data_IF_077162701563
#
_entry.id   IF_077162701563
#
_cell.length_a   1.000
_cell.length_b   1.000
_cell.length_c   1.000
_cell.angle_alpha   90.00
_cell.angle_beta   90.00
_cell.angle_gamma   90.00
#
_symmetry.space_group_name_H-M   'P 1'
#
loop_
_entity.id
_entity.type
_entity.pdbx_description
1 polymer ?
#
# COMPACT_ATOMS: atom_id res chain seq x y z
N UNK A 1 -26.29 12.05 30.35
CA UNK A 1 -25.83 13.07 29.39
C UNK A 1 -25.59 13.18 27.97
N UNK A 2 -25.85 11.99 27.28
CA UNK A 2 -26.54 11.25 26.30
C UNK A 2 -27.16 11.52 25.52
N UNK A 3 -29.10 11.80 26.59
CA UNK A 3 -30.16 11.86 26.28
C UNK A 3 -30.16 13.39 26.00
N UNK A 4 -29.56 14.27 26.85
CA UNK A 4 -29.76 15.85 26.25
C UNK A 4 -28.69 16.00 25.41
N UNK A 5 -27.95 15.91 24.65
CA UNK A 5 -27.33 16.18 23.34
C UNK A 5 -27.73 15.54 22.11
N UNK A 6 -29.19 14.48 22.16
CA UNK A 6 -29.95 14.35 21.54
C UNK A 6 -31.45 15.06 21.05
N UNK A 7 -31.26 16.01 22.07
CA UNK A 7 -32.61 16.36 21.75
C UNK A 7 -32.01 18.22 20.99
N UNK A 8 -31.04 18.71 21.41
CA UNK A 8 -30.54 19.84 20.54
C UNK A 8 -30.32 19.83 19.43
N UNK A 9 -30.26 18.43 18.75
CA UNK A 9 -29.90 18.74 17.35
C UNK A 9 -31.52 18.05 16.69
N UNK A 10 -32.62 18.29 17.25
CA UNK A 10 -34.11 17.90 16.30
C UNK A 10 -34.28 19.40 15.34
N UNK A 11 -33.66 20.79 16.28
CA UNK A 11 -34.04 21.98 15.94
C UNK A 11 -32.98 22.39 14.83
N UNK A 12 -33.33 22.86 13.39
CA UNK A 12 -33.31 23.29 12.41
C UNK A 12 -32.67 24.82 12.83
N UNK A 13 -32.94 25.27 13.78
CA UNK A 13 -32.19 27.08 14.43
C UNK A 13 -31.09 26.44 15.11
N UNK A 14 -31.13 25.04 15.82
CA UNK A 14 -30.14 24.81 16.86
C UNK A 14 -28.61 24.60 15.61
N UNK A 15 -28.97 23.84 14.79
CA UNK A 15 -27.96 23.19 13.67
C UNK A 15 -27.50 24.62 12.83
N UNK A 16 -28.59 25.28 12.64
CA UNK A 16 -27.72 26.70 12.16
C UNK A 16 -26.84 27.58 12.87
N UNK A 17 -27.37 27.11 14.31
CA UNK A 17 -26.54 28.09 15.46
C UNK A 17 -25.33 27.42 15.53
N UNK A 18 -24.95 26.36 15.40
CA UNK A 18 -23.49 25.62 15.47
C UNK A 18 -22.74 25.41 13.78
N UNK A 19 -23.29 25.71 13.06
CA UNK A 19 -22.89 26.33 12.12
C UNK A 19 -22.16 27.81 11.96
N UNK A 20 -22.87 28.82 12.63
CA UNK A 20 -22.85 30.25 12.95
C UNK A 20 -21.38 30.13 13.87
N UNK A 21 -21.45 29.61 14.74
CA UNK A 21 -20.80 29.42 15.76
C UNK A 21 -19.51 28.28 15.38
N UNK A 22 -19.32 27.19 14.54
CA UNK A 22 -18.12 26.61 13.88
C UNK A 22 -17.58 27.95 13.08
N UNK A 23 -18.03 28.45 12.30
CA UNK A 23 -17.33 29.65 11.57
C UNK A 23 -16.78 30.82 12.33
N UNK A 24 -16.99 31.13 13.45
CA UNK A 24 -16.88 31.57 14.16
C UNK A 24 -17.03 33.42 13.81
N UNK A 25 -18.73 33.25 13.41
CA UNK A 25 -19.11 34.49 12.72
C UNK A 25 -20.27 35.10 13.68
N UNK A 26 -20.98 35.94 13.73
CA UNK A 26 -21.76 36.71 14.07
C UNK A 26 -23.59 36.43 13.20
N UNK A 27 -24.65 36.31 13.84
CA UNK A 27 -25.10 36.21 12.81
C UNK A 27 -25.23 36.84 11.87
N UNK A 28 -25.18 37.99 11.76
CA UNK A 28 -25.12 39.30 11.07
C UNK A 28 -24.25 38.97 9.47
N UNK A 29 -23.26 38.73 10.14
CA UNK A 29 -22.21 38.36 9.35
C UNK A 29 -22.28 37.12 8.48
N UNK A 30 -23.08 36.18 8.90
CA UNK A 30 -23.82 34.99 8.67
C UNK A 30 -24.57 35.13 7.77
N UNK A 31 -25.77 36.14 7.65
CA UNK A 31 -26.59 36.82 6.72
C UNK A 31 -26.06 37.20 5.28
N UNK A 32 -24.98 38.46 5.93
CA UNK A 32 -24.44 38.99 4.48
C UNK A 32 -23.42 37.62 3.28
N UNK A 33 -22.89 37.19 4.26
CA UNK A 33 -22.59 35.99 3.28
C UNK A 33 -23.09 35.30 2.57
N UNK A 34 -24.43 34.69 3.47
CA UNK A 34 -25.90 34.54 2.30
C UNK A 34 -26.02 35.46 1.37
N UNK A 35 -25.63 36.26 1.13
CA UNK A 35 -26.23 37.51 0.34
C UNK A 35 -27.30 38.17 0.69
N UNK A 36 -28.23 37.97 2.16
CA UNK A 36 -29.12 38.86 2.49
C UNK A 36 -28.51 40.45 2.35
N UNK A 37 -29.24 41.36 2.50
CA UNK A 37 -29.25 42.71 2.60
C UNK A 37 -29.50 43.39 4.12
N UNK A 38 -30.30 42.31 5.32
CA UNK A 38 -30.53 42.45 6.39
C UNK A 38 -30.47 40.89 6.95
N UNK A 39 -29.81 41.27 8.34
CA UNK A 39 -29.84 40.02 9.25
C UNK A 39 -31.67 39.41 9.78
N UNK A 40 -32.36 40.04 9.66
CA UNK A 40 -33.87 39.57 10.27
C UNK A 40 -33.94 38.56 10.20
N UNK A 41 -33.85 38.17 9.01
CA UNK A 41 -34.13 36.41 8.44
C UNK A 41 -33.38 35.64 9.36
N UNK A 42 -32.43 35.64 9.73
CA UNK A 42 -31.36 34.88 9.94
C UNK A 42 -31.66 34.63 11.64
N UNK A 43 -32.00 36.07 11.84
CA UNK A 43 -32.44 36.18 13.62
C UNK A 43 -33.39 35.52 13.70
N UNK A 44 -34.47 35.88 13.02
CA UNK A 44 -35.88 34.79 13.21
C UNK A 44 -36.24 33.66 13.05
N UNK A 45 -35.34 32.73 12.48
CA UNK A 45 -35.03 31.48 12.10
C UNK A 45 -34.18 31.56 13.87
N UNK A 46 -33.20 31.92 13.91
CA UNK A 46 -32.41 31.10 15.34
C UNK A 46 -32.95 31.63 16.75
N UNK A 47 -34.29 32.14 16.68
CA UNK A 47 -34.86 32.60 17.87
C UNK A 47 -36.38 31.76 17.89
N UNK A 48 -36.39 31.22 16.80
CA UNK A 48 -37.76 29.50 16.55
C UNK A 48 -38.61 30.63 16.15
N UNK A 49 -38.97 32.04 15.32
CA UNK A 49 -39.56 32.63 14.97
C UNK A 49 -40.26 32.69 13.87
N UNK A 50 -39.49 31.74 12.99
CA UNK A 50 -39.78 31.26 11.57
C UNK A 50 -39.10 29.81 11.35
N UNK A 51 -39.08 29.31 10.57
CA UNK A 51 -38.83 28.14 9.74
C UNK A 51 -37.97 28.83 8.96
N UNK A 52 -36.55 28.14 8.58
CA UNK A 52 -36.19 28.33 7.05
C UNK A 52 -36.93 28.13 5.60
N UNK A 53 -36.74 29.23 5.20
CA UNK A 53 -37.60 29.10 3.61
C UNK A 53 -36.43 28.50 2.22
N UNK A 54 -37.51 27.77 1.30
CA UNK A 54 -36.49 27.52 0.28
C UNK A 54 -35.63 28.21 -0.12
N UNK A 55 -35.63 29.46 -0.05
CA UNK A 55 -34.56 31.00 -0.27
C UNK A 55 -33.63 30.79 0.31
N UNK A 56 -33.70 30.74 1.73
CA UNK A 56 -32.68 30.80 2.84
C UNK A 56 -31.73 29.17 2.33
N UNK A 57 -32.24 28.46 2.13
CA UNK A 57 -31.46 26.97 1.89
C UNK A 57 -30.98 27.11 0.00
N UNK A 58 -31.48 27.70 -0.95
CA UNK A 58 -30.97 27.99 -1.90
C UNK A 58 -29.19 28.34 -1.67
N UNK A 59 -30.26 29.95 -1.04
CA UNK A 59 -28.99 30.60 -0.56
C UNK A 59 -27.75 29.99 0.12
N UNK A 60 -27.99 29.29 1.06
CA UNK A 60 -26.73 28.24 1.53
C UNK A 60 -26.18 27.36 0.54
N UNK A 61 -26.82 26.64 -0.49
CA UNK A 61 -26.38 25.54 -1.18
C UNK A 61 -25.36 26.67 -2.17
N UNK A 62 -25.70 27.89 -2.71
CA UNK A 62 -25.11 28.40 -3.35
C UNK A 62 -23.88 29.22 -3.01
N UNK A 63 -23.47 29.24 -1.24
CA UNK A 63 -22.81 29.62 -0.77
C UNK A 63 -21.13 28.56 -0.55
N UNK A 64 -20.12 29.27 -0.09
CA UNK A 64 -19.33 28.10 -0.24
C UNK A 64 -19.44 27.19 1.46
N UNK A 65 -20.26 27.50 2.12
CA UNK A 65 -20.91 26.84 2.88
C UNK A 65 -20.94 25.36 2.59
N UNK A 66 -21.97 25.10 1.40
CA UNK A 66 -21.90 23.96 0.87
C UNK A 66 -20.81 22.94 0.54
N UNK A 67 -19.84 23.54 0.86
CA UNK A 67 -18.30 22.61 0.67
C UNK A 67 -18.04 22.38 1.62
N UNK A 68 -18.79 22.70 2.74
CA UNK A 68 -18.24 22.36 4.07
C UNK A 68 -18.99 21.37 5.11
N UNK A 69 -20.32 22.19 4.96
CA UNK A 69 -21.31 21.52 5.53
C UNK A 69 -22.55 20.33 5.20
N UNK A 70 -22.57 19.81 5.73
CA UNK A 70 -23.70 18.63 4.96
C UNK A 70 -25.42 18.82 4.85
N UNK A 71 -25.92 19.03 3.84
CA UNK A 71 -27.18 19.29 3.84
C UNK A 71 -27.79 18.16 4.20
N UNK A 72 -27.72 16.89 4.36
CA UNK A 72 -28.31 15.91 5.15
C UNK A 72 -28.88 16.47 6.48
N UNK A 73 -27.45 16.72 6.92
CA UNK A 73 -27.37 17.18 8.33
C UNK A 73 -28.54 17.93 9.12
N UNK A 74 -27.81 19.27 8.04
CA UNK A 74 -28.48 20.68 8.39
C UNK A 74 -30.15 20.44 8.41
N UNK A 75 -31.17 19.41 7.25
CA UNK A 75 -32.25 19.19 7.14
C UNK A 75 -32.61 18.41 8.27
N UNK A 76 -32.21 17.24 8.25
CA UNK A 76 -32.35 15.44 9.02
C UNK A 76 -32.14 15.85 10.61
N UNK A 77 -30.89 16.19 10.79
CA UNK A 77 -29.93 16.08 12.02
C UNK A 77 -29.52 14.80 12.08
N UNK A 78 -29.80 14.20 10.72
CA UNK A 78 -28.80 12.67 11.04
C UNK A 78 -26.95 12.84 10.20
N UNK A 79 -26.56 12.06 10.64
CA UNK A 79 -25.39 11.96 9.75
C UNK A 79 -24.23 12.92 10.79
N UNK A 80 -23.44 13.43 9.66
CA UNK A 80 -22.15 14.50 10.72
C UNK A 80 -22.28 15.95 9.96
N UNK A 81 -22.32 16.55 10.48
CA UNK A 81 -22.01 18.09 10.58
C UNK A 81 -21.67 18.61 9.42
N UNK A 82 -20.20 18.31 8.74
CA UNK A 82 -19.39 18.14 8.33
C UNK A 82 -19.56 17.12 7.10
N UNK A 83 -19.48 17.58 5.61
CA UNK A 83 -19.09 16.87 4.30
C UNK A 83 -17.85 15.87 4.63
N UNK A 84 -18.03 14.67 4.26
CA UNK A 84 -16.97 13.69 4.45
C UNK A 84 -15.48 14.41 3.53
N UNK A 85 -14.54 15.06 4.30
CA UNK A 85 -12.85 14.96 3.55
C UNK A 85 -12.04 13.88 3.68
N UNK A 86 -11.44 13.84 2.51
CA UNK A 86 -10.65 12.68 2.21
C UNK A 86 -9.58 12.45 3.29
N UNK A 87 -9.14 13.65 3.40
CA UNK A 87 -7.58 14.09 4.56
C UNK A 87 -8.27 13.45 5.87
N UNK A 88 -9.44 13.88 6.46
CA UNK A 88 -9.64 13.54 7.82
C UNK A 88 -9.96 12.67 7.88
N UNK A 89 -10.73 11.69 6.73
CA UNK A 89 -10.87 10.05 7.08
C UNK A 89 -9.45 8.67 6.57
N UNK A 90 -8.70 9.53 6.25
CA UNK A 90 -7.31 9.54 5.51
C UNK A 90 -6.73 8.84 7.44
N UNK A 91 -6.53 10.13 7.91
CA UNK A 91 -6.13 10.60 9.18
C UNK A 91 -6.71 9.29 9.90
N UNK A 92 -7.72 9.33 9.82
CA UNK A 92 -8.39 8.98 11.53
C UNK A 92 -8.57 7.04 10.58
N UNK A 93 -8.09 7.25 9.79
CA UNK A 93 -8.22 5.38 9.27
C UNK A 93 -9.53 4.86 8.56
N UNK A 94 -10.60 6.09 9.05
CA UNK A 94 -11.94 5.88 8.42
C UNK A 94 -12.24 4.62 7.14
N UNK A 95 -12.10 3.83 7.63
CA UNK A 95 -12.30 2.55 6.08
C UNK A 95 -14.19 3.06 5.66
N UNK A 96 -14.74 3.17 6.34
CA UNK A 96 -16.58 3.54 6.06
C UNK A 96 -16.61 4.88 5.23
N UNK A 97 -15.87 5.90 5.41
CA UNK A 97 -15.94 7.19 4.85
C UNK A 97 -15.19 7.29 3.57
N UNK A 98 -13.79 7.26 3.91
CA UNK A 98 -13.07 6.62 2.45
C UNK A 98 -14.47 5.26 1.21
N UNK A 99 -14.91 4.57 1.58
CA UNK A 99 -16.10 3.94 0.83
C UNK A 99 -17.26 4.62 0.18
N UNK A 100 -17.82 5.31 1.06
CA UNK A 100 -18.78 6.54 0.75
C UNK A 100 -18.26 7.22 -0.38
N UNK A 101 -16.99 7.65 -0.33
CA UNK A 101 -16.36 8.95 -1.19
C UNK A 101 -16.09 8.17 -2.64
N UNK A 102 -15.35 6.47 -2.43
CA UNK A 102 -15.57 6.33 -3.89
C UNK A 102 -16.40 5.61 -4.18
N UNK A 103 -17.82 5.51 -3.88
CA UNK A 103 -18.48 4.55 -4.27
C UNK A 103 -19.97 5.78 -5.13
N UNK A 104 -19.62 6.85 -5.67
CA UNK A 104 -20.21 7.79 -5.86
C UNK A 104 -21.75 8.16 -5.59
N UNK A 105 -21.73 7.76 -4.40
CA UNK A 105 -23.55 8.34 -4.25
C UNK A 105 -24.20 9.61 -4.50
N UNK A 106 -22.72 10.63 -3.53
CA UNK A 106 -23.21 12.29 -3.84
C UNK A 106 -22.05 12.53 -4.98
N UNK A 107 -22.70 13.23 -6.51
CA UNK A 107 -21.77 13.63 -7.42
C UNK A 107 -21.17 15.04 -6.71
N UNK A 108 -20.85 15.73 -5.42
CA UNK A 108 -20.31 16.26 -5.05
C UNK A 108 -19.06 16.23 -4.27
N UNK A 109 -17.79 15.76 -4.93
CA UNK A 109 -16.56 15.77 -4.97
C UNK A 109 -16.15 17.34 -4.96
N UNK A 110 -16.50 17.90 -3.97
CA UNK A 110 -15.94 19.53 -4.04
C UNK A 110 -14.45 19.47 -4.09
N UNK A 111 -14.29 20.08 -5.70
CA UNK A 111 -12.53 20.18 -5.81
C UNK A 111 -12.42 21.67 -5.17
N UNK A 112 -11.34 21.43 -4.54
CA UNK A 112 -11.04 22.89 -3.63
C UNK A 112 -10.13 23.60 -4.74
N UNK A 113 -10.62 24.96 -5.02
CA UNK A 113 -10.44 25.68 -5.92
C UNK A 113 -8.63 25.84 -5.94
N UNK A 114 -7.94 25.61 -4.86
CA UNK A 114 -6.51 26.14 -4.65
C UNK A 114 -5.75 24.67 -4.53
N UNK A 115 -5.16 24.34 -5.86
CA UNK A 115 -4.73 22.92 -6.07
C UNK A 115 -3.40 22.25 -5.84
N UNK A 116 -2.42 23.46 -4.74
CA UNK A 116 -1.26 23.02 -4.71
C UNK A 116 -1.07 21.78 -3.43
N UNK A 117 -2.31 22.14 -2.49
CA UNK A 117 -2.00 21.54 -1.57
C UNK A 117 -3.31 20.43 -0.85
N UNK A 118 -3.71 19.81 -1.73
CA UNK A 118 -5.13 19.27 -1.82
C UNK A 118 -4.83 17.90 -1.27
N UNK A 119 -5.05 17.33 -0.15
CA UNK A 119 -4.79 15.99 0.48
C UNK A 119 -4.71 14.62 -0.75
N UNK A 120 -5.54 15.02 -2.08
CA UNK A 120 -6.02 14.19 -3.04
C UNK A 120 -4.82 14.60 -3.66
N UNK A 121 -4.25 15.25 -4.22
CA UNK A 121 -2.84 15.60 -4.68
C UNK A 121 -1.62 15.11 -4.43
N UNK A 122 -1.06 15.18 -3.19
CA UNK A 122 -0.20 14.60 -2.17
C UNK A 122 -0.41 13.24 -2.11
N UNK A 123 -1.54 12.51 -1.95
CA UNK A 123 -2.19 11.18 -2.45
C UNK A 123 -1.50 10.60 -3.47
N UNK A 124 -2.12 11.46 -4.74
CA UNK A 124 -1.46 10.84 -6.03
C UNK A 124 0.17 11.13 -6.11
N UNK A 125 0.60 12.00 -5.61
CA UNK A 125 1.93 12.27 -5.80
C UNK A 125 2.47 10.98 -4.90
N UNK A 126 2.53 10.54 -3.70
CA UNK A 126 2.78 9.42 -2.99
C UNK A 126 2.44 8.17 -3.43
N UNK A 127 1.46 7.99 -3.77
CA UNK A 127 1.27 6.76 -4.81
C UNK A 127 2.23 6.87 -5.87
N UNK A 128 2.50 7.60 -6.83
CA UNK A 128 3.11 7.91 -7.82
C UNK A 128 5.03 7.74 -7.84
N UNK A 129 5.08 7.78 -6.85
CA UNK A 129 6.46 7.49 -5.91
C UNK A 129 6.42 5.92 -5.47
N UNK A 130 5.03 5.14 -4.95
CA UNK A 130 5.42 4.23 -4.30
C UNK A 130 4.85 3.06 -5.63
N UNK A 131 4.90 3.63 -6.57
CA UNK A 131 4.71 3.06 -7.92
C UNK A 131 6.35 2.68 -8.40
N UNK A 132 6.72 3.87 -8.82
CA UNK A 132 8.14 3.81 -8.95
C UNK A 132 9.41 2.98 -8.53
N UNK A 133 8.46 2.73 -7.33
CA UNK A 133 9.71 2.45 -6.24
C UNK A 133 10.05 0.34 -6.30
N UNK A 134 8.14 0.36 -7.13
CA UNK A 134 7.91 -1.25 -6.76
C UNK A 134 8.18 -1.75 -8.41
N UNK A 135 8.22 -0.40 -9.57
CA UNK A 135 8.79 -0.99 -10.73
C UNK A 135 10.07 -1.02 -10.62
N UNK A 136 10.82 -0.62 -9.93
CA UNK A 136 12.31 -1.11 -9.87
C UNK A 136 12.52 -2.46 -8.65
N UNK A 137 11.79 -2.73 -7.75
CA UNK A 137 11.71 -3.77 -6.92
C UNK A 137 11.86 -4.09 -7.85
N UNK A 138 10.48 -4.32 -8.49
CA UNK A 138 9.88 -5.57 -9.89
C UNK A 138 11.03 -5.86 -10.87
N UNK A 139 11.83 -4.95 -11.38
CA UNK A 139 13.08 -5.36 -12.18
C UNK A 139 14.34 -6.13 -11.59
N UNK A 140 14.46 -6.01 -10.67
CA UNK A 140 15.73 -6.85 -9.62
C UNK A 140 15.12 -7.85 -9.39
N UNK A 141 13.65 -8.18 -8.89
CA UNK A 141 13.23 -9.54 -9.37
C UNK A 141 13.35 -10.52 -10.14
N UNK A 142 13.15 -9.97 -11.30
CA UNK A 142 13.71 -10.63 -12.56
C UNK A 142 15.13 -11.35 -12.90
N UNK A 143 16.08 -9.83 -12.92
CA UNK A 143 17.84 -10.14 -12.67
C UNK A 143 17.61 -11.41 -11.39
N UNK A 144 17.22 -11.72 -10.42
CA UNK A 144 17.41 -12.38 -9.13
C UNK A 144 16.57 -13.96 -9.94
N UNK A 145 15.72 -13.90 -10.08
CA UNK A 145 15.03 -14.89 -10.88
C UNK A 145 15.70 -15.67 -11.91
N UNK A 146 16.46 -15.22 -12.87
CA UNK A 146 17.83 -15.33 -14.02
C UNK A 146 18.72 -15.41 -13.29
N UNK A 147 19.56 -15.18 -12.64
CA UNK A 147 20.45 -15.76 -11.72
C UNK A 147 19.95 -17.28 -10.96
N UNK A 148 19.20 -17.30 -10.07
CA UNK A 148 18.79 -18.50 -9.64
C UNK A 148 18.42 -19.91 -10.60
N UNK A 149 18.34 -19.18 -12.10
CA UNK A 149 18.18 -20.80 -12.93
C UNK A 149 19.37 -20.39 -13.41
N UNK A 150 20.43 -19.80 -13.68
CA UNK A 150 21.85 -20.35 -13.76
C UNK A 150 22.27 -21.00 -12.94
N UNK A 151 22.38 -20.50 -11.68
CA UNK A 151 22.71 -20.90 -10.40
C UNK A 151 22.52 -22.48 -10.61
N UNK A 152 20.89 -22.95 -10.70
CA UNK A 152 20.75 -23.83 -10.39
C UNK A 152 21.08 -24.91 -11.57
N UNK A 153 21.45 -24.56 -12.77
CA UNK A 153 22.00 -25.15 -13.78
C UNK A 153 23.46 -25.23 -13.78
N UNK A 154 23.94 -24.48 -13.19
CA UNK A 154 25.67 -24.87 -12.60
C UNK A 154 25.50 -25.98 -11.53
N UNK A 155 24.39 -26.00 -10.85
CA UNK A 155 24.57 -27.07 -9.16
C UNK A 155 24.39 -28.71 -10.41
N UNK A 156 23.53 -28.90 -10.69
CA UNK A 156 23.69 -29.48 -11.90
C UNK A 156 24.93 -30.36 -12.52
N UNK A 157 25.87 -29.53 -13.26
CA UNK A 157 26.57 -29.76 -13.91
C UNK A 157 27.69 -29.94 -12.58
N UNK A 158 27.60 -29.61 -11.39
CA UNK A 158 28.63 -30.39 -10.50
C UNK A 158 28.52 -31.53 -9.94
N UNK A 159 27.17 -31.59 -9.96
CA UNK A 159 27.11 -32.73 -9.57
C UNK A 159 27.19 -33.85 -10.15
N UNK A 160 27.16 -33.36 -11.64
CA UNK A 160 27.80 -34.69 -12.66
C UNK A 160 29.70 -34.67 -12.63
N UNK A 161 30.05 -33.81 -12.54
CA UNK A 161 31.52 -33.35 -12.38
C UNK A 161 31.81 -34.69 -11.25
N UNK A 162 31.32 -34.21 -9.82
CA UNK A 162 31.67 -35.05 -9.21
C UNK A 162 31.55 -36.66 -9.06
N UNK A 163 30.26 -37.13 -9.66
CA UNK A 163 30.02 -38.30 -10.17
C UNK A 163 31.04 -38.60 -10.82
N UNK A 164 32.02 -38.14 -11.82
CA UNK A 164 32.73 -38.68 -12.96
C UNK A 164 34.25 -38.30 -11.84
N UNK A 165 34.45 -37.82 -11.54
CA UNK A 165 36.10 -37.29 -10.45
C UNK A 165 35.79 -38.71 -9.60
N UNK A 166 34.80 -39.07 -9.16
CA UNK A 166 34.60 -40.51 -8.56
C UNK A 166 34.43 -41.88 -8.86
N UNK A 167 34.67 -41.77 -10.26
CA UNK A 167 34.96 -42.65 -10.94
C UNK A 167 36.05 -42.83 -11.34
N UNK A 168 36.60 -42.16 -12.13
CA UNK A 168 37.67 -41.96 -12.64
C UNK A 168 38.56 -42.23 -11.05
N UNK A 169 38.51 -41.62 -10.27
CA UNK A 169 39.36 -41.62 -8.66
C UNK A 169 39.38 -43.56 -8.54
N UNK A 170 38.50 -44.13 -9.09
CA UNK A 170 37.66 -45.73 -8.41
C UNK A 170 39.11 -46.72 -9.32
N UNK A 171 38.86 -46.04 -11.03
CA UNK A 171 39.69 -46.62 -12.18
C UNK A 171 40.88 -46.40 -12.07
N UNK A 172 41.85 -45.18 -11.60
CA UNK A 172 42.97 -45.09 -11.27
C UNK A 172 43.60 -45.79 -9.87
N UNK A 173 42.77 -46.09 -9.09
CA UNK A 173 43.43 -47.45 -7.86
C UNK A 173 43.30 -48.21 -7.71
N UNK A 174 42.36 -49.04 -9.03
CA UNK A 174 42.36 -50.00 -10.00
C UNK A 174 43.61 -50.05 -11.04
N UNK A 175 44.40 -49.26 -11.58
CA UNK A 175 44.95 -49.36 -12.09
C UNK A 175 46.65 -49.65 -11.56
N UNK A 176 46.64 -48.64 -10.55
CA UNK A 176 47.53 -48.56 -9.78
C UNK A 176 47.91 -49.60 -8.70
N UNK A 177 46.73 -50.59 -8.53
CA UNK A 177 46.87 -51.84 -8.30
C UNK A 177 47.13 -53.23 -9.10
N UNK A 178 47.34 -52.67 -10.22
CA UNK A 178 47.27 -53.66 -11.88
C UNK A 178 48.72 -53.71 -11.54
N UNK A 179 49.19 -52.03 -11.72
CA UNK A 179 50.78 -51.87 -12.06
C UNK A 179 51.72 -53.00 -10.93
N UNK A 180 51.21 -52.20 -9.85
CA UNK A 180 52.29 -52.89 -8.53
C UNK A 180 52.01 -54.71 -8.47
N UNK A 181 51.09 -55.45 -9.44
CA UNK A 181 51.12 -56.92 -9.31
C UNK A 181 51.81 -57.31 -10.77
N UNK A 182 51.63 -56.40 -11.76
CA UNK A 182 52.94 -57.04 -12.92
C UNK A 182 54.14 -56.26 -12.82
N UNK A 183 54.52 -55.44 -11.43
CA UNK A 183 55.94 -55.23 -11.16
C UNK A 183 56.23 -56.19 -10.13
N UNK A 184 55.47 -56.86 -9.11
CA UNK A 184 56.05 -57.98 -8.40
C UNK A 184 55.81 -59.11 -9.21
N UNK A 185 55.56 -59.62 -10.21
CA UNK A 185 55.54 -60.68 -11.19
C UNK A 185 56.56 -60.31 -12.13
N UNK A 186 57.00 -59.05 -12.43
CA UNK A 186 58.62 -59.30 -13.27
C UNK A 186 59.76 -59.38 -12.28
N UNK A 187 59.60 -58.51 -10.96
CA UNK A 187 60.76 -59.09 -10.23
C UNK A 187 60.57 -60.60 -9.84
N UNK A 188 59.63 -61.10 -9.32
CA UNK A 188 59.67 -62.53 -9.36
C UNK A 188 60.12 -63.51 -10.75
N UNK A 189 59.72 -63.37 -11.83
CA UNK A 189 60.38 -63.72 -13.27
C UNK A 189 62.09 -63.80 -13.16
N UNK A 190 62.25 -62.01 -12.93
CA UNK A 190 63.83 -61.74 -13.24
C UNK A 190 64.50 -62.58 -11.83
N UNK A 191 64.13 -62.72 -10.73
CA UNK A 191 64.84 -63.59 -9.73
C UNK A 191 64.90 -64.99 -10.10
N UNK A 192 63.73 -65.76 -10.68
CA UNK A 192 64.11 -67.29 -11.20
C UNK A 192 64.72 -67.24 -12.00
N UNK A 193 64.80 -66.67 -13.40
CA UNK A 193 65.62 -66.77 -14.22
C UNK A 193 67.23 -66.39 -13.87
N UNK A 194 67.78 -65.70 -12.86
CA UNK A 194 69.06 -66.00 -12.14
C UNK A 194 69.79 -66.74 -11.52
N UNK A 195 69.12 -67.91 -11.14
CA UNK A 195 69.11 -69.26 -10.28
C UNK A 195 69.14 -70.07 -10.93
N UNK A 196 68.15 -70.45 -12.08
CA UNK A 196 67.81 -71.79 -12.56
C UNK A 196 69.10 -72.47 -13.36
N UNK A 197 70.05 -71.60 -14.12
CA UNK A 197 71.08 -72.27 -15.08
C UNK A 197 72.50 -72.44 -14.70
N UNK A 198 72.77 -72.34 -13.16
CA UNK A 198 73.89 -73.30 -13.08
C UNK A 198 74.19 -74.38 -11.76
N UNK A 199 73.28 -75.69 -12.58
CA UNK A 199 73.82 -76.76 -11.97
C UNK A 199 75.12 -77.60 -12.42
N UNK A 200 75.79 -77.39 -11.77
CA UNK A 200 77.27 -77.73 -11.63
C UNK A 200 77.36 -79.02 -12.33
N UNK A 201 77.98 -79.99 -13.23
CA UNK A 201 78.26 -80.57 -13.73
C UNK A 201 79.89 -81.30 -13.58
N UNK A 202 80.03 -81.72 -12.52
CA UNK A 202 81.59 -82.35 -11.95
C UNK A 202 81.52 -83.82 -12.53
#
# INVERSE_FOLDING_TARGET
MEKVIKEKNADISARIREIIEDLNLSPNAFALKLNYKRAQTVYDILNGKSAPSYDFFNRFMLSEYSAIYSMDWLLTGRGNMYLPRIGTAMELGEKNILQQILKGSDKQIVYAPNFEDSALLKAFEQIGLQIKSAEEVLEDVKKLAKLNGELAAKAVLVDTYMQTIVEQSKEIGRLEQRIKELEQRLEKTAGDVSTGNTANVG
#
